data_IF_277398698680
#
_entry.id   IF_277398698680
#
_cell.length_a   1.000
_cell.length_b   1.000
_cell.length_c   1.000
_cell.angle_alpha   90.00
_cell.angle_beta   90.00
_cell.angle_gamma   90.00
#
_symmetry.space_group_name_H-M   'P 1'
#
loop_
_entity.id
_entity.type
_entity.pdbx_description
1 polymer ?
#
# COMPACT_ATOMS: atom_id res chain seq x y z
N UNK A 1 51.23 -71.31 7.98
CA UNK A 1 50.57 -70.08 7.11
C UNK A 1 49.42 -70.04 7.33
N UNK A 2 49.22 -68.88 8.03
CA UNK A 2 47.73 -68.52 8.26
C UNK A 2 47.66 -67.10 7.42
N UNK A 3 46.29 -67.47 6.83
CA UNK A 3 45.89 -66.03 6.06
C UNK A 3 45.09 -65.23 6.99
N UNK A 4 45.05 -63.93 7.30
CA UNK A 4 43.79 -63.21 8.30
C UNK A 4 43.72 -62.18 6.79
N UNK A 5 42.00 -62.86 7.04
CA UNK A 5 41.22 -62.14 5.89
C UNK A 5 40.65 -60.86 6.53
N UNK A 6 40.92 -59.71 6.40
CA UNK A 6 40.67 -57.96 6.32
C UNK A 6 39.27 -57.93 5.51
N UNK A 7 37.97 -57.71 6.23
CA UNK A 7 36.83 -57.56 5.57
C UNK A 7 36.68 -56.39 6.35
N UNK A 8 37.36 -55.03 5.28
CA UNK A 8 36.50 -53.83 5.50
C UNK A 8 35.42 -53.62 4.43
N UNK A 9 34.73 -53.48 5.53
CA UNK A 9 33.23 -53.01 5.56
C UNK A 9 32.63 -51.45 4.98
N UNK A 10 32.88 -51.42 3.33
CA UNK A 10 32.86 -50.25 2.62
C UNK A 10 31.22 -49.90 2.72
N UNK A 11 30.90 -48.69 3.49
CA UNK A 11 29.87 -47.98 3.19
C UNK A 11 29.48 -47.55 2.48
N UNK A 12 28.37 -48.10 1.10
CA UNK A 12 27.77 -47.53 0.13
C UNK A 12 26.77 -46.42 0.25
N UNK A 13 27.58 -45.74 0.82
CA UNK A 13 26.30 -43.58 0.40
C UNK A 13 25.82 -44.25 -0.82
N UNK A 14 24.49 -43.76 -0.34
CA UNK A 14 23.51 -44.36 -1.47
C UNK A 14 24.01 -42.87 -2.95
N UNK A 15 23.45 -43.16 -3.69
CA UNK A 15 23.96 -41.89 -4.82
C UNK A 15 22.81 -41.15 -4.73
N UNK A 16 21.86 -41.87 -4.11
CA UNK A 16 20.53 -40.33 -3.96
C UNK A 16 20.84 -39.59 -1.99
N UNK A 17 21.89 -39.76 -1.64
CA UNK A 17 22.30 -38.95 -0.43
C UNK A 17 23.45 -37.52 -0.93
N UNK A 18 23.93 -38.19 -1.91
CA UNK A 18 24.62 -37.44 -2.86
C UNK A 18 24.14 -36.10 -3.54
N UNK A 19 22.85 -36.71 -4.28
CA UNK A 19 22.58 -36.06 -4.95
C UNK A 19 21.43 -34.57 -4.22
N UNK A 20 21.03 -34.98 -2.80
CA UNK A 20 20.51 -34.07 -2.15
C UNK A 20 21.38 -33.00 -1.59
N UNK A 21 22.54 -33.20 -1.51
CA UNK A 21 23.57 -32.19 -1.77
C UNK A 21 24.15 -31.12 -2.29
N UNK A 22 23.87 -31.72 -3.44
CA UNK A 22 24.18 -30.69 -4.99
C UNK A 22 23.76 -30.03 -5.29
N UNK A 23 22.07 -29.43 -4.97
CA UNK A 23 21.41 -28.82 -5.14
C UNK A 23 21.90 -27.26 -5.23
N UNK A 24 22.25 -26.53 -6.75
CA UNK A 24 22.96 -25.27 -6.51
C UNK A 24 22.63 -24.37 -5.40
N UNK A 25 22.96 -24.17 -4.45
CA UNK A 25 22.78 -23.26 -3.55
C UNK A 25 21.87 -21.51 -4.26
N UNK A 26 20.98 -21.40 -5.28
CA UNK A 26 20.69 -20.29 -5.66
C UNK A 26 20.62 -19.36 -4.74
N UNK A 27 21.63 -18.25 -4.86
CA UNK A 27 21.38 -17.08 -4.21
C UNK A 27 20.22 -16.44 -4.01
N UNK A 28 19.13 -16.59 -5.40
CA UNK A 28 17.95 -16.59 -4.96
C UNK A 28 17.01 -17.20 -4.87
N UNK A 29 17.04 -17.60 -3.38
CA UNK A 29 15.85 -18.73 -3.26
C UNK A 29 15.36 -18.13 -2.04
N UNK A 30 13.60 -18.67 -2.40
CA UNK A 30 13.30 -17.68 -1.74
C UNK A 30 12.15 -18.60 -0.64
N UNK A 31 11.53 -18.64 0.48
CA UNK A 31 10.48 -19.11 1.36
C UNK A 31 9.53 -18.21 1.48
N UNK A 32 8.41 -18.42 0.91
CA UNK A 32 7.19 -17.47 1.09
C UNK A 32 5.69 -18.45 1.68
N UNK A 33 5.28 -17.62 2.93
CA UNK A 33 3.95 -18.72 3.49
C UNK A 33 2.77 -17.31 3.67
N UNK A 34 1.53 -17.76 3.69
CA UNK A 34 0.92 -16.66 4.43
C UNK A 34 0.37 -17.92 5.58
N UNK A 35 0.56 -16.54 6.90
CA UNK A 35 -0.07 -16.78 8.55
C UNK A 35 -1.73 -16.90 8.32
N UNK A 36 -1.84 -18.10 7.24
CA UNK A 36 -3.59 -17.74 7.09
C UNK A 36 -4.24 -18.50 8.67
N UNK A 37 -3.25 -19.04 9.69
CA UNK A 37 -4.11 -19.97 10.36
C UNK A 37 -4.15 -18.66 11.88
N UNK A 38 -5.18 -19.29 11.98
CA UNK A 38 -5.69 -18.32 13.76
C UNK A 38 -5.61 -17.20 13.56
N UNK A 39 -5.47 -16.54 15.11
CA UNK A 39 -4.90 -15.24 15.24
C UNK A 39 -3.36 -14.60 15.72
N UNK A 40 -3.22 -13.28 16.14
CA UNK A 40 -1.64 -13.41 15.92
C UNK A 40 -0.98 -14.04 16.94
N UNK A 41 -1.28 -15.19 17.89
CA UNK A 41 -0.89 -16.11 18.76
C UNK A 41 -0.32 -17.62 17.96
N UNK A 42 -1.04 -17.84 17.33
CA UNK A 42 -0.85 -18.88 16.00
C UNK A 42 -0.01 -18.46 14.86
N UNK A 43 0.01 -17.56 14.05
CA UNK A 43 0.68 -16.60 13.49
C UNK A 43 1.89 -16.74 13.72
N UNK A 44 2.33 -16.20 14.89
CA UNK A 44 3.82 -16.21 15.41
C UNK A 44 4.37 -17.38 15.84
N UNK A 45 3.69 -18.66 16.14
CA UNK A 45 4.30 -19.71 16.12
C UNK A 45 4.20 -20.71 14.95
N UNK A 46 3.39 -20.25 13.74
CA UNK A 46 3.75 -20.75 12.36
C UNK A 46 5.00 -19.77 11.91
N UNK A 47 5.33 -18.81 12.32
CA UNK A 47 6.12 -18.17 11.78
C UNK A 47 8.05 -18.43 12.24
N UNK A 48 7.78 -18.59 13.74
CA UNK A 48 9.03 -19.11 14.22
C UNK A 48 9.12 -20.74 13.06
N UNK A 49 8.81 -21.23 13.54
CA UNK A 49 8.36 -23.29 12.67
C UNK A 49 9.16 -22.32 11.19
N UNK A 50 8.66 -21.83 10.32
CA UNK A 50 8.68 -21.90 8.99
C UNK A 50 10.04 -20.38 9.20
N UNK A 51 10.72 -20.01 10.30
CA UNK A 51 11.84 -19.19 9.99
C UNK A 51 12.93 -20.19 10.43
N UNK A 52 12.72 -21.36 11.31
CA UNK A 52 13.47 -22.38 11.64
C UNK A 52 13.54 -23.02 10.21
N UNK A 53 12.59 -23.57 9.48
CA UNK A 53 12.47 -24.30 8.12
C UNK A 53 13.51 -23.48 7.00
N UNK A 54 13.05 -22.29 6.55
CA UNK A 54 13.94 -20.91 5.92
C UNK A 54 15.34 -21.13 6.37
N UNK A 55 16.10 -21.12 7.43
CA UNK A 55 16.82 -21.34 7.74
C UNK A 55 18.00 -22.98 7.18
N UNK A 56 16.89 -23.84 7.95
CA UNK A 56 17.13 -25.01 7.57
C UNK A 56 17.25 -25.30 5.93
N UNK A 57 16.95 -25.16 5.38
CA UNK A 57 16.73 -24.99 3.53
C UNK A 57 17.92 -23.78 3.33
N UNK A 58 18.65 -23.46 3.87
CA UNK A 58 19.14 -22.02 3.53
C UNK A 58 18.47 -21.79 2.74
N UNK A 59 17.48 -20.83 2.06
CA UNK A 59 16.76 -19.84 1.73
C UNK A 59 16.03 -18.57 2.75
N UNK A 60 16.07 -17.38 1.67
CA UNK A 60 15.73 -15.81 2.23
C UNK A 60 14.41 -16.16 2.76
N UNK A 61 13.86 -15.96 4.11
CA UNK A 61 12.70 -15.94 3.96
C UNK A 61 11.68 -14.34 3.95
N UNK A 62 10.97 -14.62 3.55
CA UNK A 62 9.71 -13.48 2.70
C UNK A 62 9.01 -13.26 4.06
N UNK A 63 9.19 -12.30 4.86
CA UNK A 63 8.21 -12.12 6.23
C UNK A 63 7.16 -12.02 5.57
N UNK A 64 5.87 -12.36 5.67
CA UNK A 64 4.52 -11.51 5.54
C UNK A 64 4.32 -10.74 6.40
N UNK A 65 3.00 -10.29 5.91
CA UNK A 65 2.08 -9.15 6.87
C UNK A 65 1.63 -10.09 7.95
N UNK A 66 1.38 -9.48 9.10
CA UNK A 66 0.53 -10.28 10.12
C UNK A 66 -0.41 -9.79 9.71
N UNK A 67 -1.35 -10.48 10.32
CA UNK A 67 -3.30 -10.74 9.82
C UNK A 67 -3.71 -10.70 10.59
N UNK A 68 -4.18 -9.12 11.09
CA UNK A 68 -5.00 -8.68 11.95
C UNK A 68 -6.91 -8.91 11.55
N UNK A 69 -7.72 -9.04 12.68
CA UNK A 69 -9.04 -9.37 12.82
C UNK A 69 -9.50 -8.31 13.70
N UNK A 70 -10.16 -6.96 13.27
CA UNK A 70 -10.77 -6.30 14.09
C UNK A 70 -12.13 -6.53 14.41
N UNK A 71 -12.30 -6.40 15.61
CA UNK A 71 -13.81 -6.72 16.33
C UNK A 71 -14.72 -6.18 15.40
N UNK A 72 -16.27 -6.25 14.76
CA UNK A 72 -16.86 -6.30 14.39
C UNK A 72 -16.94 -5.79 13.10
N UNK A 73 -15.55 -6.07 12.24
CA UNK A 73 -15.51 -5.90 10.93
C UNK A 73 -14.96 -7.42 10.15
N UNK A 74 -16.33 -7.70 9.46
CA UNK A 74 -15.96 -9.62 8.51
C UNK A 74 -14.52 -10.00 7.55
N UNK A 75 -13.62 -8.49 8.12
CA UNK A 75 -12.53 -8.21 6.67
C UNK A 75 -10.96 -8.58 7.28
N UNK A 76 -10.25 -9.13 7.22
CA UNK A 76 -8.74 -9.20 7.29
C UNK A 76 -8.12 -8.26 7.28
N UNK A 77 -7.05 -7.42 7.79
CA UNK A 77 -6.33 -6.77 7.58
C UNK A 77 -5.18 -6.93 7.66
N UNK A 78 -4.00 -6.43 6.70
CA UNK A 78 -2.79 -7.06 6.41
C UNK A 78 -1.54 -5.88 7.08
N UNK A 79 -1.23 -6.00 8.27
CA UNK A 79 -0.44 -4.90 8.74
C UNK A 79 0.91 -5.86 8.61
N UNK A 80 2.24 -4.95 8.08
CA UNK A 80 3.67 -5.26 7.52
C UNK A 80 3.94 -5.82 8.84
N UNK A 81 5.35 -6.73 8.43
CA UNK A 81 5.72 -7.26 10.11
C UNK A 81 7.19 -6.22 10.56
N UNK A 82 7.24 -5.42 10.08
CA UNK A 82 8.23 -4.30 10.33
C UNK A 82 7.39 -3.31 11.50
N UNK A 83 5.69 -3.15 11.52
CA UNK A 83 5.19 -2.68 12.40
C UNK A 83 5.22 -2.94 13.64
N UNK A 84 5.44 -4.44 13.77
CA UNK A 84 5.49 -5.12 15.10
C UNK A 84 6.63 -5.72 15.51
N UNK A 85 7.89 -5.55 15.03
CA UNK A 85 9.28 -6.38 15.27
C UNK A 85 10.51 -5.58 14.35
N UNK A 86 11.43 -5.43 14.91
CA UNK A 86 12.68 -4.97 14.58
C UNK A 86 12.71 -6.05 13.57
N UNK A 87 13.00 -6.10 12.29
CA UNK A 87 13.53 -6.58 11.04
C UNK A 87 15.21 -7.41 11.36
N UNK A 88 15.96 -6.04 11.45
CA UNK A 88 17.31 -5.79 11.57
C UNK A 88 17.82 -6.49 12.76
N UNK A 89 16.89 -7.08 13.65
CA UNK A 89 17.76 -7.71 14.47
C UNK A 89 17.10 -10.03 14.46
N UNK A 90 16.13 -10.09 13.40
CA UNK A 90 15.77 -11.31 12.77
C UNK A 90 16.96 -11.35 11.90
N UNK A 91 17.49 -10.29 11.03
CA UNK A 91 18.11 -10.28 9.83
C UNK A 91 19.79 -10.92 10.13
N UNK A 92 19.97 -10.92 11.69
CA UNK A 92 21.40 -11.19 12.26
C UNK A 92 21.42 -12.88 12.42
N UNK A 93 20.26 -13.67 12.68
CA UNK A 93 19.99 -14.48 12.55
C UNK A 93 19.69 -15.46 11.35
N UNK A 94 19.39 -15.08 10.33
CA UNK A 94 18.87 -15.53 9.05
C UNK A 94 18.78 -14.45 8.04
N UNK A 95 18.76 -15.06 6.55
CA UNK A 95 18.33 -13.65 5.44
C UNK A 95 17.02 -13.97 5.29
N UNK A 96 16.61 -12.30 5.47
CA UNK A 96 15.30 -12.46 5.34
C UNK A 96 14.78 -11.10 4.16
N UNK A 97 13.62 -10.72 4.03
CA UNK A 97 13.22 -9.84 3.38
C UNK A 97 11.77 -9.59 3.53
N UNK A 98 11.09 -8.23 3.40
CA UNK A 98 9.36 -7.73 3.68
C UNK A 98 8.91 -8.58 2.64
N UNK A 99 7.69 -9.29 2.39
CA UNK A 99 6.78 -9.71 1.58
C UNK A 99 6.78 -8.56 0.16
N UNK A 100 6.30 -7.02 0.85
CA UNK A 100 6.09 -6.12 0.44
C UNK A 100 7.54 -5.56 -0.59
N UNK A 101 8.56 -6.13 -0.09
CA UNK A 101 9.89 -5.63 -0.78
C UNK A 101 10.33 -6.77 -1.90
N UNK A 102 10.01 -8.01 -1.53
CA UNK A 102 10.10 -8.87 -2.35
C UNK A 102 9.53 -8.74 -3.63
N UNK A 103 8.05 -8.42 -3.41
CA UNK A 103 7.54 -8.80 -4.34
C UNK A 103 7.56 -7.57 -5.18
N UNK A 104 8.15 -5.71 -5.05
CA UNK A 104 8.40 -5.08 -5.55
C UNK A 104 9.77 -4.97 -6.06
N UNK A 105 10.45 -5.34 -5.92
CA UNK A 105 12.16 -5.48 -6.20
C UNK A 105 12.46 -6.58 -6.79
N UNK A 106 11.96 -7.93 -6.54
CA UNK A 106 12.75 -9.04 -6.63
C UNK A 106 11.72 -10.45 -7.38
N UNK A 107 10.50 -10.12 -6.88
CA UNK A 107 9.69 -10.99 -7.76
C UNK A 107 9.37 -10.82 -8.97
N UNK A 108 9.61 -9.29 -9.88
CA UNK A 108 9.22 -9.21 -10.46
C UNK A 108 10.35 -9.83 -11.85
N UNK A 109 11.49 -10.22 -11.19
CA UNK A 109 12.21 -9.95 -12.05
C UNK A 109 12.74 -12.01 -12.12
N UNK A 110 12.32 -12.51 -11.00
CA UNK A 110 12.88 -13.88 -10.80
C UNK A 110 11.56 -14.70 -10.67
N UNK A 111 10.76 -13.96 -10.11
CA UNK A 111 9.34 -15.42 -9.98
C UNK A 111 8.02 -14.48 -10.55
N UNK A 112 8.22 -14.36 -12.14
CA UNK A 112 6.69 -13.71 -13.29
C UNK A 112 5.74 -14.37 -12.67
N UNK A 113 4.36 -13.91 -13.66
CA UNK A 113 3.17 -14.29 -12.79
C UNK A 113 3.10 -16.21 -13.45
N UNK A 114 3.60 -16.52 -14.51
CA UNK A 114 3.38 -17.49 -15.04
C UNK A 114 4.61 -19.00 -14.24
N UNK A 115 5.24 -18.28 -13.36
CA UNK A 115 6.56 -19.21 -12.90
C UNK A 115 5.65 -19.24 -11.34
N UNK A 116 4.63 -18.52 -10.99
CA UNK A 116 3.83 -18.71 -9.26
C UNK A 116 2.84 -20.23 -9.44
N UNK A 117 3.80 -20.52 -8.50
CA UNK A 117 3.53 -22.14 -8.31
C UNK A 117 2.82 -22.29 -6.32
N UNK A 118 2.04 -22.66 -6.13
CA UNK A 118 1.43 -23.25 -4.67
C UNK A 118 2.20 -24.31 -4.46
N UNK A 119 2.66 -24.61 -2.94
CA UNK A 119 2.90 -25.80 -2.54
C UNK A 119 1.92 -25.89 -1.36
N UNK A 120 1.35 -27.20 -1.37
CA UNK A 120 0.97 -27.63 -0.24
C UNK A 120 0.78 -29.24 0.34
N UNK A 121 0.44 -29.40 0.74
CA UNK A 121 0.56 -31.04 1.30
C UNK A 121 0.05 -32.04 0.24
N UNK A 122 -1.28 -32.02 0.20
CA UNK A 122 -1.81 -33.13 -0.90
C UNK A 122 -2.94 -31.84 -1.72
N UNK A 123 -3.22 -32.18 -2.67
CA UNK A 123 -4.52 -31.89 -3.72
C UNK A 123 -5.70 -31.81 -2.59
N UNK A 124 -6.55 -31.11 -2.74
CA UNK A 124 -7.89 -30.62 -1.83
C UNK A 124 -8.99 -30.30 -2.82
N UNK A 125 -10.36 -30.52 -2.95
CA UNK A 125 -11.31 -29.56 -3.65
C UNK A 125 -11.22 -28.15 -3.36
N UNK A 126 -11.77 -27.79 -4.16
CA UNK A 126 -12.07 -26.05 -3.49
C UNK A 126 -13.59 -25.97 -3.08
N UNK A 127 -14.02 -24.68 -2.67
CA UNK A 127 -15.04 -24.16 -2.36
C UNK A 127 -16.27 -24.04 -3.25
N UNK A 128 -15.50 -23.68 -4.38
CA UNK A 128 -16.63 -23.30 -5.85
C UNK A 128 -17.27 -25.54 -6.12
N UNK A 129 -18.73 -25.89 -6.38
CA UNK A 129 -18.96 -26.72 -6.60
C UNK A 129 -18.17 -27.14 -8.27
N UNK A 130 -17.60 -28.25 -8.50
CA UNK A 130 -17.28 -29.08 -9.44
C UNK A 130 -15.80 -28.20 -9.60
N UNK A 131 -15.04 -27.68 -8.60
CA UNK A 131 -13.58 -27.16 -8.55
C UNK A 131 -12.81 -28.43 -8.79
N UNK A 132 -11.20 -28.32 -10.37
CA UNK A 132 -11.01 -29.21 -10.15
C UNK A 132 -9.66 -29.08 -8.62
N UNK A 133 -9.42 -30.25 -8.36
CA UNK A 133 -8.14 -30.66 -7.45
C UNK A 133 -6.67 -29.90 -7.43
N UNK A 134 -6.56 -29.18 -6.26
CA UNK A 134 -5.51 -28.56 -6.22
C UNK A 134 -5.11 -27.56 -4.93
N UNK A 135 -4.43 -26.86 -4.59
CA UNK A 135 -4.19 -25.97 -3.29
C UNK A 135 -4.83 -25.50 -2.73
N UNK A 136 -5.21 -24.61 -3.72
CA UNK A 136 -6.74 -23.87 -3.39
C UNK A 136 -6.07 -22.51 -2.19
N UNK A 137 -5.59 -22.00 -2.89
CA UNK A 137 -4.37 -21.33 -1.67
C UNK A 137 -4.86 -19.45 -1.67
N UNK A 138 -6.05 -19.39 -2.68
CA UNK A 138 -6.45 -18.08 -3.01
C UNK A 138 -7.57 -17.64 -2.01
N UNK A 139 -7.91 -19.13 -1.88
CA UNK A 139 -9.86 -19.22 -1.39
C UNK A 139 -10.15 -18.98 0.06
N UNK A 140 -11.08 -17.83 0.04
CA UNK A 140 -11.64 -17.94 1.70
C UNK A 140 -11.00 -16.83 1.78
N UNK A 141 -11.32 -16.35 3.04
CA UNK A 141 -10.99 -15.50 4.29
C UNK A 141 -9.73 -16.34 5.09
N UNK A 142 -8.47 -15.86 5.30
CA UNK A 142 -7.88 -14.69 4.81
C UNK A 142 -7.10 -14.81 3.72
N UNK A 143 -6.84 -16.15 3.07
CA UNK A 143 -5.98 -16.65 2.61
C UNK A 143 -6.32 -15.87 0.78
N UNK A 144 -7.55 -15.59 0.55
CA UNK A 144 -7.63 -14.73 -0.49
C UNK A 144 -7.35 -12.94 -0.83
N UNK A 145 -7.63 -12.61 0.21
CA UNK A 145 -6.99 -11.52 0.69
C UNK A 145 -5.80 -11.16 0.83
N UNK A 146 -5.00 -12.07 1.53
CA UNK A 146 -3.61 -11.91 1.76
C UNK A 146 -2.85 -12.02 0.41
N UNK A 147 -3.26 -12.89 -0.46
CA UNK A 147 -2.37 -13.33 -1.67
C UNK A 147 -2.72 -11.97 -2.14
N UNK A 148 -4.12 -11.49 -2.53
CA UNK A 148 -4.25 -10.17 -3.36
C UNK A 148 -4.14 -8.68 -2.93
N UNK A 149 -3.72 -8.69 -1.72
CA UNK A 149 -3.57 -7.32 -0.92
C UNK A 149 -1.88 -6.81 -1.81
N UNK A 150 -1.22 -7.35 -2.41
CA UNK A 150 0.11 -7.40 -2.87
C UNK A 150 -0.44 -7.29 -4.86
N UNK A 151 -1.21 -7.62 -5.04
CA UNK A 151 -1.54 -7.72 -6.64
C UNK A 151 -2.63 -6.78 -7.41
N UNK A 152 -3.10 -5.58 -6.87
CA UNK A 152 -4.15 -4.57 -7.25
C UNK A 152 -2.96 -4.04 -8.42
N UNK A 153 -3.06 -4.17 -9.83
CA UNK A 153 -2.09 -3.29 -10.67
C UNK A 153 -3.75 -3.26 -11.58
N UNK A 154 -3.36 -1.70 -12.23
CA UNK A 154 -3.66 -1.40 -13.23
C UNK A 154 -3.74 -2.01 -14.97
N UNK A 155 -4.22 -2.25 -15.61
CA UNK A 155 -4.27 -2.70 -16.95
C UNK A 155 -3.28 -2.11 -17.58
N UNK A 156 -2.78 -2.60 -18.58
CA UNK A 156 -1.71 -1.94 -19.76
C UNK A 156 -2.53 -0.77 -20.24
N UNK A 157 -3.50 -1.02 -20.39
CA UNK A 157 -4.39 0.06 -21.12
C UNK A 157 -4.44 1.20 -20.07
N UNK A 158 -5.37 0.65 -18.93
CA UNK A 158 -5.62 2.28 -18.12
C UNK A 158 -3.82 2.61 -17.76
N UNK A 159 -3.02 2.19 -16.98
CA UNK A 159 -1.81 2.78 -17.05
C UNK A 159 -1.29 3.57 -18.41
N UNK A 160 -1.49 3.06 -19.54
CA UNK A 160 -0.74 3.88 -20.81
C UNK A 160 -1.75 5.11 -21.39
N UNK A 161 -3.19 5.12 -20.79
CA UNK A 161 -4.24 6.53 -20.72
C UNK A 161 -3.54 6.99 -19.71
N UNK A 162 -2.84 6.99 -18.38
CA UNK A 162 -2.92 7.81 -17.34
C UNK A 162 -1.34 8.10 -17.48
N UNK A 163 -0.56 7.67 -18.45
CA UNK A 163 1.09 8.03 -18.43
C UNK A 163 0.79 8.91 -19.79
N UNK A 164 -0.06 8.41 -20.20
CA UNK A 164 -0.25 9.43 -21.88
C UNK A 164 -0.85 10.99 -21.73
N UNK A 165 -2.10 11.17 -20.83
CA UNK A 165 -2.27 12.19 -20.15
C UNK A 165 -1.47 13.18 -19.46
N UNK A 166 -0.83 12.22 -18.23
CA UNK A 166 0.14 12.94 -17.56
C UNK A 166 1.06 13.86 -18.23
N UNK A 167 1.85 13.02 -19.91
CA UNK A 167 3.17 13.74 -20.62
C UNK A 167 2.46 14.56 -21.54
N UNK A 168 0.94 14.78 -21.51
CA UNK A 168 0.36 15.61 -22.70
C UNK A 168 0.34 16.65 -21.75
N UNK A 169 -0.79 16.40 -20.57
CA UNK A 169 -0.85 17.81 -19.81
C UNK A 169 -0.18 18.72 -19.19
N UNK A 170 1.01 18.11 -18.23
CA UNK A 170 1.76 18.42 -17.48
C UNK A 170 3.49 18.53 -18.09
N UNK A 171 3.40 17.63 -19.36
CA UNK A 171 4.99 17.33 -19.95
C UNK A 171 5.98 16.06 -19.40
N UNK A 172 6.80 15.33 -20.17
CA UNK A 172 7.47 14.44 -20.15
C UNK A 172 8.26 14.63 -18.03
N UNK A 173 8.34 14.30 -17.33
CA UNK A 173 9.15 14.08 -16.09
C UNK A 173 8.71 14.99 -14.93
N UNK A 174 7.90 16.28 -15.65
CA UNK A 174 7.28 17.22 -14.62
C UNK A 174 6.51 16.81 -13.42
N UNK A 175 6.69 17.25 -12.17
CA UNK A 175 6.11 16.74 -11.02
C UNK A 175 4.60 17.37 -11.14
N UNK A 176 3.69 16.73 -10.51
CA UNK A 176 2.44 17.39 -10.63
C UNK A 176 1.49 16.91 -9.06
N UNK A 177 0.81 17.75 -8.59
CA UNK A 177 -0.21 17.13 -7.55
C UNK A 177 -1.68 16.73 -7.65
N UNK A 178 -2.07 16.01 -7.19
CA UNK A 178 -3.43 14.99 -7.83
C UNK A 178 -4.32 15.50 -6.27
N UNK A 179 -5.31 16.00 -6.44
CA UNK A 179 -6.31 16.21 -5.56
C UNK A 179 -7.79 15.06 -5.81
N UNK A 180 -8.35 14.60 -4.69
CA UNK A 180 -9.65 14.58 -4.58
C UNK A 180 -10.88 14.96 -4.21
N UNK A 181 -11.45 15.59 -4.53
CA UNK A 181 -13.02 16.57 -4.16
C UNK A 181 -13.89 15.50 -4.04
N UNK A 182 -14.20 15.48 -3.06
CA UNK A 182 -15.77 14.73 -3.36
C UNK A 182 -16.62 15.73 -2.34
N UNK A 183 -17.49 16.23 -3.10
CA UNK A 183 -18.65 17.35 -3.39
C UNK A 183 -19.42 16.98 -3.77
N UNK A 184 -20.13 15.83 -4.33
CA UNK A 184 -21.14 15.58 -4.55
C UNK A 184 -22.55 16.13 -3.36
N UNK A 185 -24.10 16.46 -3.86
CA UNK A 185 -25.23 16.79 -3.24
C UNK A 185 -25.58 15.79 -1.51
N UNK A 186 -24.98 14.59 -1.95
CA UNK A 186 -25.09 13.27 -1.01
C UNK A 186 -24.48 13.43 -0.27
N UNK A 187 -23.01 13.70 -0.33
CA UNK A 187 -22.43 13.52 0.45
C UNK A 187 -21.96 14.92 1.57
N UNK A 188 -22.84 15.87 1.28
CA UNK A 188 -23.00 17.31 2.22
C UNK A 188 -23.54 16.86 3.52
N UNK A 189 -24.88 15.67 3.15
CA UNK A 189 -25.61 15.46 4.49
C UNK A 189 -24.98 14.42 4.89
N UNK A 190 -23.68 13.48 4.58
CA UNK A 190 -23.07 12.61 5.04
C UNK A 190 -22.19 13.29 6.27
N UNK A 191 -21.71 14.13 5.73
CA UNK A 191 -20.50 14.91 6.44
C UNK A 191 -21.35 15.93 7.21
N UNK A 192 -22.60 15.98 7.82
CA UNK A 192 -23.21 16.62 8.64
C UNK A 192 -23.78 15.58 9.65
N UNK A 193 -23.39 14.01 9.39
CA UNK A 193 -23.44 13.09 10.40
C UNK A 193 -22.33 13.76 11.70
N UNK A 194 -21.26 14.35 11.44
CA UNK A 194 -20.59 14.54 12.33
C UNK A 194 -20.81 15.56 12.87
N UNK A 195 -21.75 16.54 13.28
CA UNK A 195 -22.34 17.51 13.38
C UNK A 195 -23.67 17.34 15.10
N UNK A 196 -23.89 16.20 14.89
CA UNK A 196 -24.76 15.94 15.35
C UNK A 196 -24.77 15.11 16.88
N UNK A 197 -25.07 15.50 18.17
CA UNK A 197 -24.60 15.09 18.94
C UNK A 197 -25.60 13.97 19.50
N UNK A 198 -26.48 13.48 18.28
CA UNK A 198 -27.43 12.35 18.22
C UNK A 198 -27.32 10.93 17.36
N UNK A 199 -25.94 10.84 17.66
CA UNK A 199 -25.49 9.40 17.61
C UNK A 199 -26.18 8.55 18.19
N UNK A 200 -26.77 7.30 17.95
CA UNK A 200 -27.36 6.50 19.20
C UNK A 200 -27.18 5.82 19.55
N UNK A 201 -24.91 5.80 19.74
CA UNK A 201 -24.39 4.81 19.93
C UNK A 201 -23.37 5.65 21.35
N UNK A 202 -23.98 5.33 22.43
CA UNK A 202 -22.77 5.91 23.59
C UNK A 202 -21.18 5.30 23.07
N UNK A 203 -20.23 6.01 22.67
CA UNK A 203 -19.24 5.91 22.93
C UNK A 203 -18.44 7.04 21.56
N UNK A 204 -17.74 8.18 22.12
CA UNK A 204 -16.65 8.98 22.04
C UNK A 204 -16.40 9.08 20.90
N UNK A 205 -16.25 8.25 19.64
CA UNK A 205 -15.77 7.51 18.77
C UNK A 205 -16.53 8.02 17.00
N UNK A 206 -15.81 8.61 16.52
CA UNK A 206 -16.62 9.56 15.13
C UNK A 206 -16.09 8.77 13.96
N UNK A 207 -15.89 7.40 14.06
CA UNK A 207 -15.62 6.81 12.50
C UNK A 207 -16.60 6.44 11.40
N UNK A 208 -16.55 7.14 10.38
CA UNK A 208 -16.85 7.31 9.43
C UNK A 208 -16.33 6.82 7.96
N UNK A 209 -17.08 5.79 7.33
CA UNK A 209 -16.34 5.15 6.22
C UNK A 209 -14.94 4.92 5.82
N UNK A 210 -13.78 5.64 5.19
CA UNK A 210 -12.67 5.29 5.53
C UNK A 210 -11.82 6.36 6.36
N UNK A 211 -12.50 6.91 7.34
CA UNK A 211 -11.91 7.95 8.04
C UNK A 211 -10.82 7.39 9.00
N UNK A 212 -11.31 6.26 9.34
CA UNK A 212 -9.43 5.19 10.10
C UNK A 212 -8.18 5.97 9.30
N UNK A 213 -7.92 6.18 7.44
CA UNK A 213 -6.88 5.78 6.84
C UNK A 213 -6.11 7.47 7.44
N UNK A 214 -7.16 8.60 8.09
CA UNK A 214 -6.37 9.65 8.36
C UNK A 214 -6.19 9.86 10.15
N UNK A 215 -7.40 9.41 10.81
CA UNK A 215 -7.69 9.22 11.97
C UNK A 215 -6.95 8.34 12.84
N UNK A 216 -6.67 7.41 11.85
CA UNK A 216 -6.24 5.89 13.26
C UNK A 216 -7.25 5.47 13.60
N UNK A 217 -6.93 4.06 13.96
CA UNK A 217 -8.21 2.95 14.27
C UNK A 217 -9.11 3.55 15.43
N UNK A 218 -8.26 4.16 16.07
CA UNK A 218 -9.08 4.56 17.60
C UNK A 218 -8.61 6.11 17.99
N UNK A 219 -8.13 6.71 16.55
CA UNK A 219 -8.64 8.60 16.61
C UNK A 219 -7.07 8.50 16.82
N UNK A 220 -6.06 7.92 17.20
CA UNK A 220 -5.05 8.29 17.30
C UNK A 220 -4.51 9.79 17.02
N UNK A 221 -4.23 9.91 15.53
CA UNK A 221 -3.83 11.00 14.79
C UNK A 221 -4.83 12.07 14.96
N UNK A 222 -6.07 11.91 15.53
CA UNK A 222 -6.60 13.14 15.95
C UNK A 222 -8.44 12.81 15.61
N UNK A 223 -9.25 14.00 16.22
CA UNK A 223 -10.81 13.47 15.93
C UNK A 223 -10.95 13.93 13.98
N UNK A 224 -12.01 13.20 13.48
CA UNK A 224 -12.84 13.75 12.67
C UNK A 224 -13.36 14.91 12.63
N UNK A 225 -12.96 15.88 11.41
CA UNK A 225 -14.03 17.13 11.79
C UNK A 225 -14.79 17.19 10.35
N UNK A 226 -15.88 18.20 10.20
CA UNK A 226 -16.79 18.41 8.72
C UNK A 226 -15.81 18.64 8.10
N UNK A 227 -15.09 19.49 8.16
CA UNK A 227 -14.00 20.15 7.59
C UNK A 227 -12.95 19.63 6.36
N UNK A 228 -12.60 17.95 7.65
CA UNK A 228 -11.96 17.11 7.02
C UNK A 228 -13.02 16.07 5.95
N UNK A 229 -14.11 16.22 6.37
CA UNK A 229 -15.39 15.19 5.41
C UNK A 229 -15.82 16.20 3.95
N UNK A 230 -15.73 17.49 4.15
CA UNK A 230 -16.26 18.25 3.18
C UNK A 230 -15.80 19.24 3.13
N UNK A 231 -14.51 19.73 2.59
CA UNK A 231 -13.48 21.00 3.11
C UNK A 231 -14.16 22.07 2.15
N UNK A 232 -13.81 23.07 3.17
CA UNK A 232 -13.95 24.75 2.45
C UNK A 232 -13.31 24.73 0.43
N UNK A 233 -13.79 25.73 0.05
CA UNK A 233 -12.97 26.28 -1.34
C UNK A 233 -11.33 26.64 -0.58
N UNK A 234 -11.75 27.68 0.58
CA UNK A 234 -9.87 28.15 1.09
C UNK A 234 -9.44 27.17 1.43
N UNK A 235 -10.04 25.76 2.10
CA UNK A 235 -8.66 24.61 2.36
C UNK A 235 -8.28 24.40 1.05
N UNK A 236 -9.03 24.21 0.82
CA UNK A 236 -8.81 22.95 -0.55
C UNK A 236 -7.54 23.86 -1.28
N UNK A 237 -7.55 25.11 -1.60
CA UNK A 237 -6.68 25.94 -2.43
C UNK A 237 -5.74 26.32 -1.77
N UNK A 238 -5.61 26.36 -0.15
CA UNK A 238 -4.39 26.05 0.55
C UNK A 238 -3.44 25.13 0.86
N UNK A 239 -4.02 23.64 0.44
CA UNK A 239 -3.54 23.05 0.45
C UNK A 239 -2.62 22.67 -1.09
N UNK A 240 -3.51 22.84 -1.89
CA UNK A 240 -2.59 22.23 -3.24
C UNK A 240 -1.59 23.76 -3.32
N UNK A 241 -1.86 24.70 -3.28
CA UNK A 241 -1.12 26.04 -2.72
C UNK A 241 0.70 25.73 -1.92
N UNK A 242 -0.25 25.17 -1.20
CA UNK A 242 1.37 24.21 -0.51
C UNK A 242 2.26 23.27 -0.76
N UNK A 243 0.90 22.32 -1.42
CA UNK A 243 1.51 21.14 -2.25
C UNK A 243 2.58 21.41 -3.65
N UNK A 244 1.41 22.48 -4.61
CA UNK A 244 2.27 23.14 -5.64
C UNK A 244 3.71 23.72 -5.31
N UNK A 245 3.67 24.67 -4.37
CA UNK A 245 4.84 25.32 -3.88
C UNK A 245 6.05 24.60 -3.52
N UNK A 246 5.52 23.53 -2.80
CA UNK A 246 7.15 22.48 -1.84
C UNK A 246 7.46 21.58 -3.12
N UNK A 247 6.48 21.10 -4.90
CA UNK A 247 6.73 20.39 -5.66
C UNK A 247 7.56 20.85 -6.79
N UNK A 248 7.56 22.80 -6.74
CA UNK A 248 7.24 23.39 -7.74
C UNK A 248 6.83 22.65 -8.89
N UNK A 249 5.88 22.17 -8.58
CA UNK A 249 4.84 21.52 -9.76
C UNK A 249 4.21 22.00 -10.84
N UNK A 250 4.33 21.13 -12.46
CA UNK A 250 4.15 21.74 -13.48
C UNK A 250 2.33 21.79 -13.45
N UNK A 251 1.69 21.21 -12.54
CA UNK A 251 0.41 20.89 -12.71
C UNK A 251 -0.27 20.60 -11.62
N UNK A 252 -1.85 20.95 -11.48
CA UNK A 252 -2.66 20.03 -10.82
C UNK A 252 -3.73 19.32 -11.22
N UNK A 253 -3.64 18.02 -11.08
CA UNK A 253 -4.85 16.85 -11.22
C UNK A 253 -6.31 16.88 -10.34
N UNK A 254 -6.97 17.49 -11.01
CA UNK A 254 -8.53 17.44 -9.92
C UNK A 254 -9.72 16.17 -10.52
N UNK A 255 -9.42 15.18 -9.34
CA UNK A 255 -10.94 14.00 -9.71
C UNK A 255 -12.16 14.58 -8.79
N UNK A 256 -13.03 14.47 -8.94
CA UNK A 256 -14.20 15.27 -8.79
C UNK A 256 -15.74 14.49 -8.93
N UNK A 257 -16.31 13.92 -8.03
CA UNK A 257 -17.44 13.05 -8.19
C UNK A 257 -18.87 14.66 -8.58
N UNK A 258 -18.34 15.66 -8.71
CA UNK A 258 -19.30 17.01 -9.05
C UNK A 258 -18.73 18.36 -9.66
N UNK A 259 -18.16 18.93 -8.39
CA UNK A 259 -17.68 19.98 -8.53
C UNK A 259 -15.65 19.74 -8.69
N UNK A 260 -15.21 19.92 -9.75
CA UNK A 260 -13.94 20.39 -9.82
C UNK A 260 -12.76 21.25 -9.31
N UNK A 261 -13.96 22.66 -9.31
CA UNK A 261 -12.88 24.06 -9.24
C UNK A 261 -12.25 24.72 -10.18
N UNK A 262 -11.81 23.64 -10.71
CA UNK A 262 -10.46 24.59 -11.93
C UNK A 262 -10.41 26.00 -12.03
N UNK A 263 -11.67 26.55 -12.55
CA UNK A 263 -11.00 28.04 -12.69
C UNK A 263 -10.63 28.70 -11.47
N UNK A 264 -11.85 28.30 -10.22
CA UNK A 264 -11.01 28.66 -8.82
C UNK A 264 -9.36 28.74 -8.73
N UNK A 265 -8.82 27.00 -8.55
CA UNK A 265 -7.72 26.62 -8.47
C UNK A 265 -6.74 27.23 -9.22
N UNK A 266 -7.17 27.32 -10.91
CA UNK A 266 -6.22 28.38 -11.51
C UNK A 266 -6.00 29.66 -11.77
N UNK A 267 -7.30 30.08 -10.99
CA UNK A 267 -7.36 31.65 -10.87
C UNK A 267 -6.17 32.46 -9.32
N UNK A 268 -6.52 30.89 -8.62
CA UNK A 268 -5.78 31.44 -7.04
C UNK A 268 -4.25 30.98 -7.62
N UNK A 269 -3.34 29.82 -8.16
CA UNK A 269 -2.42 29.40 -8.86
C UNK A 269 -1.21 30.80 -9.63
N UNK A 270 -2.99 31.26 -9.91
CA UNK A 270 -1.95 32.08 -11.41
C UNK A 270 -1.40 33.38 -10.73
N UNK A 271 -2.06 33.81 -9.62
CA UNK A 271 -1.80 34.93 -8.83
C UNK A 271 -0.63 34.52 -7.60
N UNK A 272 -0.61 33.35 -7.12
CA UNK A 272 0.18 32.62 -6.05
C UNK A 272 1.80 32.29 -6.15
N UNK A 273 1.94 31.35 -7.88
CA UNK A 273 3.13 31.28 -8.11
C UNK A 273 3.81 31.98 -9.28
N UNK A 274 4.48 31.85 -9.57
CA UNK A 274 5.53 32.76 -10.30
C UNK A 274 5.82 31.98 -11.71
N UNK A 275 5.49 31.13 -11.58
CA UNK A 275 5.58 29.79 -13.19
C UNK A 275 3.82 29.00 -13.45
N UNK A 276 3.90 29.20 -15.00
CA UNK A 276 2.63 28.66 -15.11
C UNK A 276 2.56 27.12 -14.63
N UNK A 277 0.86 27.07 -13.95
CA UNK A 277 0.88 25.86 -13.22
C UNK A 277 -0.72 25.23 -14.62
N UNK A 278 -0.40 23.95 -15.01
CA UNK A 278 -1.60 23.81 -15.86
C UNK A 278 -2.66 23.12 -14.20
N UNK A 279 -3.84 23.51 -14.63
CA UNK A 279 -4.80 22.86 -13.56
C UNK A 279 -5.98 22.04 -14.21
N UNK A 280 -6.12 20.69 -14.35
CA UNK A 280 -7.10 19.98 -15.36
C UNK A 280 -8.06 18.79 -14.70
N UNK A 281 -8.86 18.45 -15.26
CA UNK A 281 -9.58 17.22 -14.46
C UNK A 281 -9.75 16.54 -15.61
N UNK A 282 -10.36 15.23 -15.78
CA UNK A 282 -10.17 14.12 -16.66
C UNK A 282 -10.97 14.47 -17.98
N UNK A 283 -12.24 14.99 -17.58
CA UNK A 283 -13.41 15.46 -18.79
C UNK A 283 -13.11 16.11 -19.59
N UNK A 284 -12.19 17.56 -19.42
CA UNK A 284 -11.57 18.75 -20.18
C UNK A 284 -10.38 17.93 -21.10
N UNK A 285 -10.04 16.75 -21.21
CA UNK A 285 -8.76 16.77 -21.81
C UNK A 285 -9.36 15.74 -23.08
N UNK A 286 -10.26 14.91 -23.12
CA UNK A 286 -10.79 13.62 -23.80
C UNK A 286 -12.43 14.09 -24.85
N UNK A 287 -12.45 14.74 -25.30
CA UNK A 287 -13.68 15.72 -25.77
C UNK A 287 -13.47 14.53 -27.01
N UNK A 288 -13.95 13.05 -27.24
CA UNK A 288 -13.73 12.29 -28.16
C UNK A 288 -14.15 11.06 -28.41
N UNK A 289 -14.52 10.24 -27.15
CA UNK A 289 -14.95 8.69 -27.01
C UNK A 289 -15.70 8.85 -25.77
N UNK A 290 -17.06 8.17 -25.69
CA UNK A 290 -17.80 7.84 -24.83
C UNK A 290 -18.17 9.12 -23.67
N UNK A 291 -19.37 9.91 -24.44
CA UNK A 291 -20.01 10.93 -23.52
C UNK A 291 -19.96 10.92 -22.33
N UNK A 292 -19.42 11.99 -21.65
CA UNK A 292 -19.69 12.86 -20.23
C UNK A 292 -19.41 11.81 -19.09
N UNK A 293 -19.22 10.72 -18.75
CA UNK A 293 -18.94 10.01 -17.85
C UNK A 293 -17.30 9.80 -17.88
N UNK A 294 -16.74 10.22 -16.56
CA UNK A 294 -15.66 10.05 -16.12
C UNK A 294 -14.76 8.50 -16.44
N UNK A 295 -13.37 8.50 -16.31
CA UNK A 295 -13.05 7.19 -16.70
C UNK A 295 -12.38 7.11 -15.13
N UNK A 296 -13.41 6.18 -14.30
CA UNK A 296 -13.06 6.21 -13.13
C UNK A 296 -11.64 5.39 -12.48
N UNK A 297 -11.25 4.12 -13.27
CA UNK A 297 -9.58 3.53 -13.28
C UNK A 297 -8.71 5.07 -13.70
N UNK A 298 -8.90 5.27 -14.65
CA UNK A 298 -7.85 6.10 -15.09
C UNK A 298 -7.73 7.58 -14.56
N UNK A 299 -8.81 8.16 -13.87
CA UNK A 299 -8.98 8.92 -12.40
C UNK A 299 -8.15 8.15 -11.55
N UNK A 300 -8.19 7.50 -10.78
CA UNK A 300 -7.81 6.50 -9.62
C UNK A 300 -6.19 6.08 -10.06
N UNK A 301 -6.07 5.97 -11.34
CA UNK A 301 -4.71 5.71 -11.48
C UNK A 301 -3.87 7.04 -12.17
N UNK A 302 -4.14 8.55 -12.12
CA UNK A 302 -3.67 9.74 -12.03
C UNK A 302 -3.35 9.79 -11.01
N UNK A 303 -4.57 9.54 -10.10
CA UNK A 303 -4.55 10.23 -8.49
C UNK A 303 -3.01 9.35 -7.46
N UNK A 304 -3.38 7.66 -7.99
CA UNK A 304 -1.72 7.20 -8.04
C UNK A 304 -0.44 7.21 -8.32
N UNK A 305 -0.28 7.86 -9.53
CA UNK A 305 0.62 8.60 -10.17
C UNK A 305 1.47 10.00 -9.66
N UNK A 306 0.62 10.53 -8.91
CA UNK A 306 1.02 11.79 -8.95
C UNK A 306 1.95 11.89 -7.49
N UNK A 307 3.15 12.98 -7.81
CA UNK A 307 4.27 13.39 -6.80
C UNK A 307 3.45 13.21 -5.50
N UNK A 308 2.73 14.00 -5.55
CA UNK A 308 1.83 14.48 -4.52
C UNK A 308 -0.01 13.91 -4.31
N UNK A 309 -0.63 13.58 -3.71
CA UNK A 309 -1.76 12.93 -3.52
C UNK A 309 -2.08 13.70 -2.47
N UNK A 310 -3.25 14.70 -2.27
CA UNK A 310 -4.35 15.30 -1.66
C UNK A 310 -5.51 14.94 -1.46
N UNK A 311 -6.18 14.03 -0.33
CA UNK A 311 -6.86 13.08 -0.52
C UNK A 311 -8.40 13.26 0.49
N UNK A 312 -9.43 13.03 0.45
CA UNK A 312 -10.33 13.14 1.20
C UNK A 312 -10.37 11.58 2.05
N UNK A 313 -10.58 12.13 3.02
CA UNK A 313 -10.47 11.44 4.57
C UNK A 313 -11.27 10.29 4.86
N UNK A 314 -12.73 10.77 4.32
CA UNK A 314 -13.92 9.28 4.78
C UNK A 314 -14.49 9.17 3.24
N UNK A 315 -13.87 9.09 2.38
CA UNK A 315 -13.64 8.59 1.30
C UNK A 315 -12.96 7.37 0.91
N UNK A 316 -13.82 6.43 1.02
CA UNK A 316 -13.72 5.38 0.08
C UNK A 316 -12.62 4.98 -1.18
N UNK A 317 -13.29 5.86 -1.70
CA UNK A 317 -12.82 6.34 -3.09
C UNK A 317 -11.01 6.70 -3.01
N UNK A 318 -11.16 7.62 -2.42
CA UNK A 318 -9.31 7.99 -2.02
C UNK A 318 -8.36 6.98 -1.26
N UNK A 319 -8.92 5.87 -0.35
CA UNK A 319 -8.60 5.18 0.17
C UNK A 319 -8.11 3.93 -0.43
N UNK A 320 -8.60 3.49 -2.29
CA UNK A 320 -8.10 2.85 -2.84
C UNK A 320 -6.95 3.34 -2.98
N UNK A 321 -6.65 4.95 -3.63
CA UNK A 321 -5.49 5.02 -3.88
C UNK A 321 -4.52 5.18 -2.84
N UNK A 322 -5.09 5.69 -2.00
CA UNK A 322 -3.88 5.77 -0.45
C UNK A 322 -3.57 4.39 -0.34
N UNK A 323 -4.36 3.10 -0.06
CA UNK A 323 -3.63 1.82 -0.34
C UNK A 323 -2.92 1.62 -1.33
N UNK A 324 -3.03 2.05 -2.57
CA UNK A 324 -2.54 1.97 -4.03
C UNK A 324 -0.87 2.59 -4.04
N UNK A 325 -0.98 4.26 -3.15
CA UNK A 325 0.18 4.25 -3.27
C UNK A 325 0.89 3.83 -1.78
N UNK A 326 0.50 3.58 -0.89
CA UNK A 326 1.37 2.53 -0.05
C UNK A 326 1.70 1.55 0.08
N UNK A 327 0.83 0.65 -0.58
CA UNK A 327 1.57 -0.44 -1.07
C UNK A 327 1.47 -1.10 -2.57
N UNK A 328 0.56 -0.35 -3.37
CA UNK A 328 1.12 -0.75 -4.92
C UNK A 328 2.33 -1.02 -5.11
N UNK A 329 2.79 -2.00 -6.08
CA UNK A 329 3.95 -2.37 -7.21
C UNK A 329 4.39 -0.87 -8.58
N UNK A 330 3.84 0.11 -8.17
CA UNK A 330 4.37 1.15 -9.53
C UNK A 330 5.83 1.04 -9.38
N UNK A 331 6.76 1.26 -10.46
CA UNK A 331 7.38 1.10 -10.68
C UNK A 331 8.52 2.27 -11.33
N UNK A 332 7.75 3.59 -10.41
CA UNK A 332 8.85 4.93 -10.21
C UNK A 332 8.66 5.20 -9.20
N UNK A 333 9.54 4.68 -8.08
CA UNK A 333 10.05 5.52 -7.00
C UNK A 333 10.37 6.88 -6.99
N UNK A 334 9.62 7.77 -7.28
CA UNK A 334 9.56 9.16 -6.86
C UNK A 334 8.82 8.99 -5.45
N UNK A 335 9.01 9.96 -4.99
CA UNK A 335 8.87 10.30 -3.08
C UNK A 335 6.97 10.28 -3.60
N UNK A 336 6.49 9.44 -3.30
CA UNK A 336 4.71 9.72 -3.64
C UNK A 336 4.19 10.00 -1.94
N UNK A 337 4.04 11.28 -2.22
CA UNK A 337 3.52 11.55 -0.84
C UNK A 337 2.05 11.52 -0.71
N UNK A 338 1.52 11.53 0.81
CA UNK A 338 -0.47 11.91 1.19
C UNK A 338 -0.27 12.58 1.95
N UNK A 339 -1.07 13.25 1.55
CA UNK A 339 -2.25 14.37 3.10
C UNK A 339 -3.19 14.02 2.75
N UNK A 340 -4.25 14.49 3.74
CA UNK A 340 -5.56 14.83 3.87
C UNK A 340 -6.15 16.31 4.01
N UNK A 341 -7.40 16.44 3.46
CA UNK A 341 -7.73 17.97 3.29
C UNK A 341 -8.51 18.35 4.63
N UNK A 342 -7.94 19.30 5.09
CA UNK A 342 -8.32 19.48 6.39
C UNK A 342 -7.58 18.77 7.62
N UNK A 343 -6.88 18.31 7.70
CA UNK A 343 -6.11 17.00 8.32
C UNK A 343 -4.58 17.06 8.38
N UNK A 344 -3.67 18.18 8.45
CA UNK A 344 -1.96 18.30 8.31
C UNK A 344 -1.85 17.12 9.67
N UNK A 345 -2.29 16.72 10.55
CA UNK A 345 -1.09 15.61 11.43
C UNK A 345 -1.11 14.52 11.04
N UNK A 346 -1.96 13.90 9.66
CA UNK A 346 -2.15 12.81 9.08
C UNK A 346 -1.20 12.51 7.80
N UNK A 347 -0.37 13.15 7.85
CA UNK A 347 0.55 13.34 6.41
C UNK A 347 1.47 12.46 6.64
N UNK A 348 1.55 11.00 5.37
CA UNK A 348 1.95 10.20 4.89
C UNK A 348 3.03 10.26 4.00
N UNK A 349 4.65 10.28 4.83
CA UNK A 349 5.72 10.89 4.07
C UNK A 349 5.84 9.35 3.55
N UNK A 350 5.85 8.55 2.43
CA UNK A 350 6.34 7.38 1.80
C UNK A 350 7.58 7.92 1.33
N UNK A 351 8.61 7.50 2.40
CA UNK A 351 10.28 7.63 2.44
C UNK A 351 10.66 6.85 1.32
N UNK A 352 11.41 6.73 0.65
CA UNK A 352 12.68 5.97 0.13
C UNK A 352 13.23 5.59 1.26
N UNK A 353 13.30 3.77 1.94
CA UNK A 353 14.15 3.61 2.38
C UNK A 353 15.71 3.11 2.09
N UNK A 354 16.83 4.16 1.99
CA UNK A 354 17.68 4.33 1.28
C UNK A 354 18.22 5.68 2.11
N UNK A 355 18.33 6.43 2.93
CA UNK A 355 19.21 6.83 3.81
C UNK A 355 19.46 7.15 5.02
N UNK A 356 19.82 6.55 5.89
CA UNK A 356 20.63 6.13 7.07
C UNK A 356 21.06 7.73 7.61
N UNK A 357 20.22 7.82 8.63
CA UNK A 357 20.25 9.18 9.26
C UNK A 357 18.78 9.69 9.85
N UNK A 358 18.70 8.98 11.03
CA UNK A 358 17.17 9.21 12.33
C UNK A 358 17.58 10.73 12.24
N UNK A 359 16.82 11.60 12.00
CA UNK A 359 16.81 12.80 12.50
C UNK A 359 15.96 12.45 13.81
N UNK A 360 16.23 13.03 14.84
CA UNK A 360 15.26 12.96 16.45
C UNK A 360 14.45 14.09 16.04
N UNK A 361 13.08 13.76 16.33
CA UNK A 361 12.04 14.92 16.05
C UNK A 361 12.59 15.44 17.46
N UNK A 362 12.93 17.06 17.18
CA UNK A 362 13.06 18.49 17.87
C UNK A 362 12.45 18.12 19.06
N UNK A 363 12.99 18.32 20.26
CA UNK A 363 12.80 18.87 21.67
C UNK A 363 12.09 20.47 21.48
N UNK A 364 11.18 20.74 21.64
CA UNK A 364 10.55 21.74 22.02
C UNK A 364 11.19 22.33 23.30
N UNK A 365 12.32 23.29 22.72
CA UNK A 365 12.97 24.40 23.53
C UNK A 365 12.09 25.06 24.16
N UNK A 366 11.14 24.88 25.25
CA UNK A 366 10.16 26.42 26.12
C UNK A 366 11.46 27.22 27.17
N UNK A 367 11.81 27.75 26.72
CA UNK A 367 12.51 28.81 27.59
C UNK A 367 12.51 30.03 27.66
N UNK A 368 12.02 30.50 28.76
CA UNK A 368 12.25 31.96 29.21
C UNK A 368 11.23 33.47 28.86
N UNK A 369 10.67 33.96 29.46
CA UNK A 369 10.78 35.16 29.76
C UNK A 369 9.31 35.27 30.25
N UNK A 370 9.27 35.67 32.23
CA UNK A 370 9.23 37.07 33.25
C UNK A 370 8.39 38.03 32.44
N UNK A 371 7.60 37.88 33.67
CA UNK A 371 6.65 38.78 34.25
C UNK A 371 4.98 38.54 34.19
#
# INVERSE_FOLDING_TARGET
MQIHWYFSSIFFVSPLFLVLLSLPLSPNAFVLFCPCTGRFGNQMEQFLGVFAFAKLLNRTLVLPPIINYPPAVRKAEMVDFDQFFIVQTLGQFHQIVLLRDFMRGIATKIWPMERRKVLCWSPRPGLAARSELGCHATEGNPSGPFWRHQFVQWSSQIEQNAREFVVRKFGHGKAFVAIHLRNDRDWENVCQLLREEKSPMDSRRRELFASAQCTGSDEEYGQLTVEACNPSLDNILKEIHFHVLRLSAAGVFVASDRNHHLAQIGAHLAKSVRWSVTVTGWAEGNVGSSGGRGNVPVELALLGMADHFIANCVSTFSAFVVRQRHFGLSHTQKHRSVTFLAFPNAAMELLPEGSGQQKKAGTVIAGGDEL
#
